data_IF_630611343243
#
_entry.id   IF_630611343243
#
_cell.length_a   1.000
_cell.length_b   1.000
_cell.length_c   1.000
_cell.angle_alpha   90.00
_cell.angle_beta   90.00
_cell.angle_gamma   90.00
#
_symmetry.space_group_name_H-M   'P 1'
#
loop_
_entity.id
_entity.type
_entity.pdbx_description
1 polymer ?
#
# COMPACT_ATOMS: atom_id res chain seq x y z
N UNK A 1 30.45 25.61 -24.08
CA UNK A 1 31.71 25.60 -24.23
C UNK A 1 32.25 24.12 -24.85
N UNK A 2 32.68 23.33 -25.81
CA UNK A 2 32.71 22.34 -26.23
C UNK A 2 33.57 21.76 -26.25
N UNK A 3 33.51 20.40 -25.78
CA UNK A 3 34.40 18.96 -25.29
C UNK A 3 36.12 18.65 -26.00
N UNK A 4 36.31 19.95 -26.86
CA UNK A 4 37.43 19.88 -28.12
C UNK A 4 38.79 20.70 -27.82
N UNK A 5 38.50 21.31 -26.50
CA UNK A 5 39.84 22.53 -26.27
C UNK A 5 41.56 21.59 -25.43
N UNK A 6 41.31 20.26 -25.24
CA UNK A 6 42.54 19.41 -24.37
C UNK A 6 43.10 19.05 -25.28
N UNK A 7 43.25 18.77 -26.16
CA UNK A 7 44.55 18.41 -27.19
C UNK A 7 45.38 19.78 -28.20
N UNK A 8 46.23 20.55 -26.85
CA UNK A 8 47.71 20.60 -27.94
C UNK A 8 48.11 21.88 -26.52
N UNK A 9 49.43 21.42 -26.04
CA UNK A 9 50.59 22.21 -25.18
C UNK A 9 51.90 21.32 -24.26
N UNK A 10 52.15 20.84 -25.19
CA UNK A 10 53.68 21.37 -25.09
C UNK A 10 54.37 21.44 -23.91
N UNK A 11 55.59 20.28 -24.86
CA UNK A 11 56.61 20.19 -24.19
C UNK A 11 57.26 21.56 -23.40
N UNK A 12 58.19 20.97 -22.71
CA UNK A 12 59.38 21.71 -21.71
C UNK A 12 60.03 20.79 -21.17
N UNK A 13 61.72 21.06 -21.50
CA UNK A 13 62.88 19.90 -20.67
C UNK A 13 63.12 21.35 -19.11
N UNK A 14 63.77 20.31 -18.44
CA UNK A 14 64.60 21.00 -18.03
C UNK A 14 64.88 19.93 -16.65
N UNK A 15 66.53 19.67 -16.85
CA UNK A 15 67.09 18.14 -16.31
C UNK A 15 67.83 18.61 -15.05
N UNK A 16 67.99 17.67 -14.42
CA UNK A 16 69.24 17.85 -13.22
C UNK A 16 69.08 16.28 -12.43
N UNK A 17 70.51 15.65 -12.30
CA UNK A 17 71.29 14.55 -12.07
C UNK A 17 71.14 15.19 -10.28
N UNK A 18 71.36 13.61 -9.71
CA UNK A 18 71.59 12.55 -9.49
C UNK A 18 71.63 12.02 -8.08
N UNK A 19 71.29 10.43 -7.70
CA UNK A 19 71.77 10.02 -6.62
C UNK A 19 71.50 8.29 -6.60
N UNK A 20 72.81 7.74 -6.76
CA UNK A 20 72.93 6.43 -6.34
C UNK A 20 72.16 5.07 -4.99
N UNK A 21 71.45 4.39 -5.14
CA UNK A 21 70.46 3.83 -4.26
C UNK A 21 69.83 2.57 -4.89
N UNK A 22 70.60 1.48 -5.63
CA UNK A 22 70.28 0.44 -5.59
C UNK A 22 69.88 -1.11 -4.58
N UNK A 23 68.66 -1.44 -4.22
CA UNK A 23 69.00 -2.98 -4.15
C UNK A 23 67.04 -2.60 -3.42
N UNK A 24 66.49 -4.18 -3.53
CA UNK A 24 65.60 -4.43 -3.50
C UNK A 24 64.24 -4.65 -3.77
N UNK A 25 63.86 -4.63 -5.31
CA UNK A 25 62.36 -4.59 -5.60
C UNK A 25 61.73 -6.14 -4.80
N UNK A 26 61.12 -5.95 -3.32
CA UNK A 26 59.93 -6.74 -3.59
C UNK A 26 59.31 -6.56 -4.12
N UNK A 27 58.56 -7.71 -4.48
CA UNK A 27 56.89 -7.86 -5.27
C UNK A 27 56.24 -6.80 -4.59
N UNK A 28 55.71 -5.75 -4.89
CA UNK A 28 54.25 -5.44 -4.07
C UNK A 28 53.34 -6.33 -4.44
N UNK A 29 52.42 -6.79 -3.26
CA UNK A 29 51.55 -7.56 -2.90
C UNK A 29 50.50 -7.62 -4.08
N UNK A 30 50.41 -8.34 -5.08
CA UNK A 30 49.59 -8.52 -5.89
C UNK A 30 48.43 -8.17 -5.57
N UNK A 31 47.63 -7.39 -5.73
CA UNK A 31 46.20 -6.86 -5.61
C UNK A 31 45.44 -8.00 -5.63
N UNK A 32 45.47 -8.76 -3.93
CA UNK A 32 44.26 -9.40 -3.76
C UNK A 32 43.09 -9.67 -4.39
N UNK A 33 42.60 -10.39 -5.74
CA UNK A 33 41.55 -10.53 -6.02
C UNK A 33 40.08 -10.15 -5.37
N UNK A 34 39.89 -9.26 -5.10
CA UNK A 34 38.69 -8.01 -4.50
C UNK A 34 37.34 -9.61 -4.62
N UNK A 35 37.52 -10.22 -3.20
CA UNK A 35 36.79 -11.22 -2.85
C UNK A 35 35.02 -9.92 -2.73
N UNK A 36 34.43 -10.26 -3.93
CA UNK A 36 33.06 -9.71 -4.02
C UNK A 36 32.37 -9.36 -2.64
N UNK A 37 32.42 -8.88 -2.21
CA UNK A 37 32.17 -8.31 -0.99
C UNK A 37 30.20 -8.73 -1.02
N UNK A 38 29.91 -9.98 -1.63
CA UNK A 38 28.95 -10.29 -1.87
C UNK A 38 27.85 -10.47 -0.40
N UNK A 39 26.73 -9.62 -0.37
CA UNK A 39 25.73 -9.50 0.85
C UNK A 39 25.63 -10.79 1.27
N UNK A 40 25.77 -11.16 2.73
CA UNK A 40 25.07 -12.90 2.87
C UNK A 40 23.96 -13.06 2.32
N UNK A 41 23.68 -13.95 2.29
CA UNK A 41 22.51 -14.56 1.08
C UNK A 41 21.50 -14.92 2.32
N UNK A 42 21.65 -14.28 3.17
CA UNK A 42 20.08 -14.09 4.10
C UNK A 42 20.10 -12.81 4.24
N UNK A 43 20.97 -11.68 4.48
CA UNK A 43 20.31 -10.88 4.12
C UNK A 43 19.75 -10.26 2.87
N UNK A 44 20.35 -10.69 1.93
CA UNK A 44 19.49 -10.30 0.49
C UNK A 44 18.14 -11.01 0.23
N UNK A 45 17.96 -12.12 0.90
CA UNK A 45 16.55 -12.50 0.87
C UNK A 45 15.73 -12.09 1.66
N UNK A 46 16.15 -11.50 3.03
CA UNK A 46 15.56 -10.81 3.78
C UNK A 46 14.91 -9.12 3.38
N UNK A 47 16.09 -8.47 2.68
CA UNK A 47 16.04 -6.83 2.19
C UNK A 47 15.12 -7.35 0.67
N UNK A 48 15.53 -8.44 -0.12
CA UNK A 48 14.24 -8.39 -1.53
C UNK A 48 12.55 -8.56 -0.64
N UNK A 49 12.70 -9.23 0.34
CA UNK A 49 11.19 -9.37 0.99
C UNK A 49 11.12 -8.60 1.34
N UNK A 50 11.63 -7.72 2.13
CA UNK A 50 11.12 -6.25 2.48
C UNK A 50 10.68 -5.21 1.51
N UNK A 51 11.50 -5.17 0.71
CA UNK A 51 11.35 -4.11 -0.58
C UNK A 51 9.94 -4.61 -1.24
N UNK A 52 9.81 -5.81 -1.35
CA UNK A 52 8.34 -6.58 -1.96
C UNK A 52 7.24 -6.30 -1.13
N UNK A 53 7.30 -6.35 -0.06
CA UNK A 53 6.39 -6.01 0.76
C UNK A 53 6.33 -4.03 1.08
N UNK A 54 7.32 -3.07 1.21
CA UNK A 54 7.08 -1.77 0.93
C UNK A 54 6.35 -1.85 -0.92
N UNK A 55 6.74 -2.27 -1.32
CA UNK A 55 6.32 -2.18 -2.80
C UNK A 55 4.52 -2.09 -2.89
N UNK A 56 3.75 -3.11 -2.68
CA UNK A 56 2.70 -3.83 -2.32
C UNK A 56 2.07 -2.85 -1.36
N UNK A 57 2.37 -2.71 -0.17
CA UNK A 57 2.09 -1.50 0.90
C UNK A 57 1.85 -0.34 -0.13
N UNK A 58 2.52 0.59 -0.97
CA UNK A 58 2.27 1.82 -1.73
C UNK A 58 1.65 1.33 -3.17
N UNK A 59 1.35 0.48 -3.42
CA UNK A 59 0.37 -0.12 -4.44
C UNK A 59 -1.30 -0.26 -3.51
N UNK A 60 -1.34 -0.39 -2.82
CA UNK A 60 -2.69 -0.68 -2.02
C UNK A 60 -2.90 0.99 -1.95
N UNK A 61 -2.00 1.38 -1.24
CA UNK A 61 -2.33 2.75 -0.85
C UNK A 61 -2.70 3.80 -2.54
N UNK A 62 -2.41 3.23 -3.05
CA UNK A 62 -2.62 4.42 -4.87
C UNK A 62 -3.93 3.88 -4.97
N UNK A 63 -3.83 2.03 -4.54
CA UNK A 63 -5.42 1.70 -5.06
C UNK A 63 -6.13 2.03 -4.28
N UNK A 64 -6.46 2.55 -2.77
CA UNK A 64 -7.27 3.02 -2.01
C UNK A 64 -7.05 4.81 -2.67
N UNK A 65 -6.37 5.55 -2.60
CA UNK A 65 -6.74 7.17 -3.14
C UNK A 65 -7.26 7.23 -4.47
N UNK A 66 -7.29 6.44 -5.58
CA UNK A 66 -7.81 6.17 -6.66
C UNK A 66 -9.82 5.90 -6.39
N UNK A 67 -9.76 5.00 -5.52
CA UNK A 67 -11.39 4.45 -4.66
C UNK A 67 -11.85 5.31 -4.18
N UNK A 68 -10.79 6.16 -3.33
CA UNK A 68 -11.25 7.51 -2.65
C UNK A 68 -11.74 8.16 -3.37
N UNK A 69 -11.14 8.92 -4.80
CA UNK A 69 -11.29 9.80 -5.50
C UNK A 69 -12.67 9.74 -6.01
N UNK A 70 -12.26 8.19 -6.75
CA UNK A 70 -14.04 7.15 -7.48
C UNK A 70 -15.01 7.85 -7.01
N UNK A 71 -14.66 7.47 -5.63
CA UNK A 71 -16.05 7.18 -4.68
C UNK A 71 -16.44 8.94 -4.42
N UNK A 72 -15.60 10.27 -5.01
CA UNK A 72 -16.21 11.94 -4.40
C UNK A 72 -16.63 11.99 -5.85
N UNK A 73 -16.53 11.42 -6.90
CA UNK A 73 -17.61 11.45 -7.78
C UNK A 73 -18.95 11.04 -8.03
N UNK A 74 -19.73 11.55 -7.94
CA UNK A 74 -21.25 11.89 -8.11
C UNK A 74 -21.71 10.31 -8.82
N UNK A 75 -20.93 9.52 -9.66
CA UNK A 75 -20.93 8.78 -10.79
C UNK A 75 -21.27 7.25 -10.32
N UNK A 76 -21.15 7.18 -8.92
CA UNK A 76 -21.80 5.69 -8.39
C UNK A 76 -23.14 5.15 -8.34
N UNK A 77 -24.19 4.98 -8.91
CA UNK A 77 -25.48 4.71 -8.52
C UNK A 77 -25.07 4.27 -7.53
N UNK A 78 -26.56 3.58 -6.57
CA UNK A 78 -27.20 3.27 -5.78
C UNK A 78 -26.10 1.56 -4.91
N UNK A 79 -26.11 1.02 -6.90
CA UNK A 79 -25.01 -0.17 -6.51
C UNK A 79 -23.60 -0.25 -6.12
N UNK A 80 -23.44 0.56 -7.36
CA UNK A 80 -21.52 0.98 -6.97
C UNK A 80 -21.33 1.89 -5.52
N UNK A 81 -21.96 2.54 -5.47
CA UNK A 81 -21.64 3.19 -3.76
C UNK A 81 -21.46 2.29 -2.46
N UNK A 82 -21.81 0.90 -2.85
CA UNK A 82 -21.38 -0.03 -1.68
C UNK A 82 -20.16 -0.36 -2.44
N UNK A 83 -19.80 -1.17 -3.13
CA UNK A 83 -18.58 -1.78 -3.64
C UNK A 83 -17.29 -0.94 -3.57
N UNK A 84 -17.06 0.50 -3.92
CA UNK A 84 -15.60 0.90 -3.20
C UNK A 84 -15.24 1.28 -2.17
N UNK A 85 -16.46 1.02 -0.77
CA UNK A 85 -16.17 0.58 0.36
C UNK A 85 -15.52 -0.89 0.72
N UNK A 86 -16.03 -1.45 0.61
CA UNK A 86 -16.11 -2.54 0.78
C UNK A 86 -14.37 -2.97 0.16
N UNK A 87 -13.99 -2.72 -1.10
CA UNK A 87 -12.65 -2.71 -1.52
C UNK A 87 -11.98 -1.40 -1.06
N UNK A 88 -11.96 -0.67 -0.55
CA UNK A 88 -11.29 0.03 0.41
C UNK A 88 -11.09 -0.38 1.34
N UNK A 89 -11.85 -1.03 2.50
CA UNK A 89 -11.58 -2.01 3.40
C UNK A 89 -10.80 -2.83 3.40
N UNK A 90 -10.82 -4.24 1.90
CA UNK A 90 -9.89 -5.03 2.18
C UNK A 90 -8.37 -4.81 1.39
N UNK A 91 -8.64 -3.65 0.89
CA UNK A 91 -7.37 -3.04 0.63
C UNK A 91 -6.28 -2.29 2.15
N UNK A 92 -7.03 -2.02 2.83
CA UNK A 92 -6.85 -1.47 4.26
C UNK A 92 -6.48 -2.60 4.91
N UNK A 93 -6.95 -3.56 5.62
CA UNK A 93 -7.03 -5.22 6.46
C UNK A 93 -5.60 -5.42 5.07
N UNK A 94 -5.44 -5.95 4.18
CA UNK A 94 -4.45 -6.64 3.47
C UNK A 94 -3.07 -5.65 3.64
N UNK A 95 -3.29 -4.03 3.96
CA UNK A 95 -2.36 -3.39 3.26
C UNK A 95 -1.39 -3.65 5.12
N UNK A 96 -2.51 -3.79 5.93
CA UNK A 96 -2.17 -3.82 7.31
C UNK A 96 -1.53 -4.79 7.56
N UNK A 97 -1.87 -6.29 7.30
CA UNK A 97 -0.90 -7.26 7.44
C UNK A 97 0.15 -7.12 6.59
N UNK A 98 0.65 -6.40 5.61
CA UNK A 98 1.70 -6.11 5.39
C UNK A 98 2.99 -5.64 6.30
N UNK A 99 2.07 -4.67 6.70
CA UNK A 99 2.79 -3.19 7.41
C UNK A 99 3.13 -4.31 8.57
N UNK A 100 2.17 -5.08 9.53
CA UNK A 100 2.94 -6.00 10.10
C UNK A 100 4.02 -6.95 10.17
N UNK A 101 3.84 -7.66 8.93
CA UNK A 101 5.02 -8.73 8.74
C UNK A 101 6.23 -7.98 7.78
N UNK A 102 6.25 -6.87 7.22
CA UNK A 102 7.26 -5.86 6.93
C UNK A 102 7.94 -5.06 8.42
N UNK A 103 7.46 -5.01 9.28
CA UNK A 103 7.70 -4.49 11.07
C UNK A 103 8.44 -5.33 11.64
N UNK A 104 7.98 -6.53 11.42
CA UNK A 104 9.00 -7.75 11.60
C UNK A 104 10.00 -7.96 11.09
N UNK A 105 10.33 -8.24 10.07
CA UNK A 105 11.34 -8.22 9.09
C UNK A 105 12.49 -7.24 8.77
N UNK A 106 11.94 -5.29 9.12
CA UNK A 106 12.30 -4.70 9.29
C UNK A 106 13.51 -4.83 10.60
N UNK A 107 12.87 -5.31 12.19
CA UNK A 107 13.27 -5.60 13.07
C UNK A 107 14.37 -6.46 13.09
N UNK A 108 14.18 -7.68 12.49
CA UNK A 108 15.28 -8.91 12.29
C UNK A 108 16.47 -8.06 11.33
N UNK A 109 15.89 -7.21 10.12
CA UNK A 109 17.39 -6.26 9.55
C UNK A 109 17.88 -5.35 10.76
N UNK A 110 17.73 -4.73 11.60
CA UNK A 110 18.04 -4.04 11.94
C UNK A 110 18.70 -4.72 13.02
N UNK A 111 18.46 -6.13 13.47
CA UNK A 111 19.49 -6.65 14.18
C UNK A 111 20.29 -7.55 13.82
N UNK A 112 20.47 -7.66 12.29
CA UNK A 112 21.60 -8.07 11.29
C UNK A 112 23.26 -8.45 11.67
N UNK A 113 23.69 -8.97 12.25
CA UNK A 113 25.05 -9.25 12.26
C UNK A 113 25.96 -8.82 10.80
N UNK A 114 25.84 -6.60 11.47
CA UNK A 114 26.66 -7.00 10.30
C UNK A 114 28.35 -6.80 10.48
N UNK A 115 29.12 -7.75 10.10
CA UNK A 115 30.97 -7.14 10.16
C UNK A 115 31.23 -5.75 9.94
N UNK A 116 32.40 -5.36 9.98
CA UNK A 116 33.38 -4.11 9.69
C UNK A 116 33.18 -3.98 8.08
N UNK A 117 33.34 -5.05 6.95
CA UNK A 117 33.62 -4.94 6.07
C UNK A 117 31.82 -4.81 5.31
N UNK A 118 30.98 -4.89 5.62
CA UNK A 118 29.67 -4.61 5.04
C UNK A 118 29.18 -3.49 4.39
N UNK A 119 29.81 -2.40 4.69
CA UNK A 119 29.30 -0.97 4.33
C UNK A 119 28.05 -0.61 3.03
N UNK A 120 28.06 -1.72 2.49
CA UNK A 120 26.87 -1.70 1.32
C UNK A 120 25.72 -2.20 1.89
N UNK A 121 25.91 -3.14 2.60
CA UNK A 121 24.70 -3.58 3.65
C UNK A 121 23.87 -2.45 4.52
N UNK A 122 24.98 -2.20 5.73
CA UNK A 122 24.33 -0.65 6.25
C UNK A 122 23.79 0.33 5.75
N UNK A 123 23.97 0.49 4.16
CA UNK A 123 23.46 1.23 3.18
C UNK A 123 21.88 1.12 2.70
N UNK A 124 22.23 -0.31 2.68
CA UNK A 124 20.28 -0.98 2.23
C UNK A 124 19.21 -1.46 3.17
N UNK A 125 20.56 -1.71 4.49
CA UNK A 125 19.43 -1.57 5.48
C UNK A 125 18.63 -0.35 5.99
N UNK A 126 19.55 0.95 6.30
CA UNK A 126 19.01 2.30 6.41
C UNK A 126 18.08 2.54 5.17
N UNK A 127 18.37 2.34 4.07
CA UNK A 127 17.29 2.96 2.81
C UNK A 127 15.55 1.94 3.08
N UNK A 128 15.91 0.51 3.19
CA UNK A 128 14.61 -0.10 3.39
C UNK A 128 14.26 0.45 5.00
N UNK A 129 14.58 0.54 6.10
CA UNK A 129 13.98 1.16 6.88
C UNK A 129 13.20 2.53 6.62
N UNK A 130 13.60 3.50 5.80
CA UNK A 130 13.27 4.73 5.57
C UNK A 130 12.21 4.67 4.70
N UNK A 131 12.23 3.66 3.35
CA UNK A 131 11.36 3.80 2.67
C UNK A 131 9.90 2.97 2.98
N UNK A 132 10.41 2.07 4.52
CA UNK A 132 9.37 1.43 4.83
C UNK A 132 8.56 2.52 5.81
N UNK A 133 9.21 3.19 6.36
CA UNK A 133 8.60 4.37 7.33
C UNK A 133 7.49 5.10 6.28
N UNK A 134 8.36 5.93 5.18
CA UNK A 134 7.79 6.62 4.59
C UNK A 134 6.20 5.74 3.82
N UNK A 135 6.22 4.64 3.45
CA UNK A 135 5.17 3.49 2.98
C UNK A 135 4.15 3.63 4.10
N UNK A 136 4.42 3.65 5.44
CA UNK A 136 3.65 3.06 6.41
C UNK A 136 2.86 4.71 6.92
N UNK A 137 3.94 5.50 6.97
CA UNK A 137 2.76 7.31 7.22
C UNK A 137 2.04 7.39 5.73
N UNK A 138 2.90 7.09 4.43
CA UNK A 138 1.41 7.07 3.33
C UNK A 138 0.15 6.55 3.68
N UNK A 139 0.24 5.30 4.18
CA UNK A 139 -0.92 4.50 4.76
C UNK A 139 -1.75 4.79 5.97
N UNK A 140 -1.24 5.55 6.42
CA UNK A 140 -2.03 5.90 7.66
C UNK A 140 -2.50 6.89 7.16
N UNK A 141 -2.12 8.07 6.76
CA UNK A 141 -2.59 9.30 6.00
C UNK A 141 -3.93 8.99 4.98
N UNK A 142 -3.78 7.71 3.76
CA UNK A 142 -5.11 7.31 3.05
C UNK A 142 -6.16 6.54 4.36
N UNK A 143 -5.40 5.87 5.18
CA UNK A 143 -6.66 5.53 6.09
C UNK A 143 -7.50 6.11 7.08
N UNK A 144 -7.07 7.39 7.40
CA UNK A 144 -7.44 8.64 7.81
C UNK A 144 -8.22 9.03 6.89
N UNK A 145 -8.04 9.42 5.82
CA UNK A 145 -8.77 10.00 4.30
C UNK A 145 -10.00 8.82 4.20
N UNK A 146 -9.87 7.93 3.83
CA UNK A 146 -10.74 7.03 3.84
C UNK A 146 -11.65 6.66 5.12
N UNK A 147 -11.52 7.26 6.38
CA UNK A 147 -12.17 6.81 7.23
C UNK A 147 -13.06 8.66 7.39
N UNK A 148 -12.11 9.56 7.18
CA UNK A 148 -13.37 10.65 7.20
C UNK A 148 -14.28 10.96 5.81
N UNK A 149 -13.81 9.95 4.51
CA UNK A 149 -14.80 10.01 3.56
C UNK A 149 -16.61 8.91 4.06
N UNK A 150 -15.68 8.43 4.27
CA UNK A 150 -17.19 7.29 4.87
C UNK A 150 -17.70 7.98 6.03
N UNK A 151 -17.22 8.69 6.97
CA UNK A 151 -17.86 9.30 7.69
C UNK A 151 -18.63 10.74 7.51
N UNK A 152 -18.25 11.17 6.67
CA UNK A 152 -18.77 12.10 5.96
C UNK A 152 -20.09 11.43 4.80
N UNK A 153 -20.24 10.31 4.08
CA UNK A 153 -21.15 9.82 3.43
C UNK A 153 -22.13 9.51 5.34
N UNK A 154 -21.80 8.74 5.85
CA UNK A 154 -22.64 8.35 6.83
C UNK A 154 -23.40 9.14 7.42
N UNK A 155 -23.27 10.86 7.41
CA UNK A 155 -23.67 11.69 8.09
C UNK A 155 -24.59 12.09 6.99
N UNK A 156 -24.36 12.11 5.12
CA UNK A 156 -25.79 12.04 4.79
C UNK A 156 -26.68 10.85 5.23
N UNK A 157 -26.10 10.29 5.13
CA UNK A 157 -26.92 8.96 5.29
C UNK A 157 -28.14 9.32 6.46
N UNK A 158 -27.75 9.34 8.00
CA UNK A 158 -28.32 9.69 8.44
C UNK A 158 -29.07 11.06 8.61
N UNK A 159 -28.97 12.02 7.54
CA UNK A 159 -29.65 12.72 7.33
C UNK A 159 -30.81 12.77 6.30
N UNK A 160 -30.42 11.91 5.61
CA UNK A 160 -31.84 11.28 4.92
C UNK A 160 -32.32 10.24 5.49
N UNK A 161 -31.57 9.13 6.37
CA UNK A 161 -33.10 8.64 7.11
C UNK A 161 -34.32 9.81 8.38
N UNK A 162 -33.25 11.20 8.66
CA UNK A 162 -33.72 11.65 9.47
C UNK A 162 -34.96 12.43 8.70
N UNK A 163 -34.74 12.57 7.21
CA UNK A 163 -35.59 13.23 6.17
C UNK A 163 -36.48 12.75 5.94
N UNK A 164 -36.57 11.10 6.24
CA UNK A 164 -37.36 10.02 5.52
C UNK A 164 -38.81 9.98 6.65
N UNK A 165 -37.97 9.82 8.44
CA UNK A 165 -38.93 9.81 9.30
C UNK A 165 -39.37 11.09 9.83
N UNK A 166 -38.92 12.22 8.94
CA UNK A 166 -39.96 13.35 9.46
C UNK A 166 -41.17 13.37 8.08
N UNK A 167 -40.98 13.35 6.98
CA UNK A 167 -41.84 13.33 6.15
C UNK A 167 -42.70 11.82 6.47
N UNK A 168 -42.44 10.63 6.77
CA UNK A 168 -43.21 9.47 7.27
C UNK A 168 -44.21 9.95 8.74
N UNK A 169 -43.65 10.77 9.94
CA UNK A 169 -44.59 11.22 10.68
C UNK A 169 -45.50 12.57 10.45
N UNK A 170 -45.10 12.94 9.15
CA UNK A 170 -46.13 14.54 8.87
C UNK A 170 -47.17 13.55 8.18
N UNK A 171 -46.85 12.96 7.26
CA UNK A 171 -48.22 11.46 6.50
C UNK A 171 -48.95 11.49 7.42
N UNK A 172 -48.27 10.52 8.79
CA UNK A 172 -48.92 9.87 9.62
C UNK A 172 -49.69 10.87 10.03
N UNK A 173 -49.39 12.19 10.44
CA UNK A 173 -50.30 13.06 11.43
C UNK A 173 -51.61 13.78 10.17
N UNK A 174 -51.16 14.12 8.88
CA UNK A 174 -52.47 14.13 7.75
C UNK A 174 -53.46 13.30 8.41
N UNK A 175 -52.86 12.15 8.10
CA UNK A 175 -53.81 11.08 8.18
C UNK A 175 -54.85 10.68 9.32
N UNK A 176 -53.91 10.85 10.76
CA UNK A 176 -54.80 11.09 11.45
C UNK A 176 -56.02 12.95 11.90
N UNK A 177 -55.33 13.19 11.28
CA UNK A 177 -56.13 15.17 11.24
C UNK A 177 -57.50 14.57 10.19
N UNK A 178 -57.28 13.97 8.85
CA UNK A 178 -58.16 13.66 8.32
C UNK A 178 -59.62 12.65 8.34
N UNK A 179 -59.11 11.81 9.71
CA UNK A 179 -59.70 10.83 9.98
C UNK A 179 -60.85 11.33 11.46
N UNK A 180 -59.63 12.36 12.25
CA UNK A 180 -60.87 13.06 12.96
C UNK A 180 -61.92 13.86 12.31
N UNK A 181 -61.01 14.68 11.28
CA UNK A 181 -62.43 15.39 10.81
C UNK A 181 -63.52 14.83 10.21
N UNK A 182 -63.60 13.99 9.51
CA UNK A 182 -64.22 12.45 9.36
C UNK A 182 -65.08 12.37 10.09
N UNK A 183 -64.70 11.14 11.36
CA UNK A 183 -65.38 11.43 12.22
C UNK A 183 -66.39 12.35 13.10
N UNK A 184 -65.58 13.81 13.04
CA UNK A 184 -66.76 14.87 13.43
C UNK A 184 -67.74 15.36 12.14
N UNK A 185 -67.43 14.94 11.30
CA UNK A 185 -68.20 15.35 10.30
C UNK A 185 -69.79 13.79 10.17
N UNK A 186 -69.73 12.87 10.05
CA UNK A 186 -70.36 11.97 10.27
C UNK A 186 -71.37 12.05 11.50
N UNK A 187 -71.11 13.22 12.55
CA UNK A 187 -72.30 13.14 13.63
C UNK A 187 -72.99 14.43 13.11
N UNK A 188 -72.65 15.34 12.19
CA UNK A 188 -73.71 16.31 11.80
C UNK A 188 -74.12 15.79 10.39
N UNK A 189 -75.33 15.66 10.09
CA UNK A 189 -76.00 14.96 9.07
C UNK A 189 -76.10 16.01 8.22
N UNK A 190 -75.92 16.21 6.63
CA UNK A 190 -76.27 16.77 5.71
C UNK A 190 -75.27 17.01 4.77
N UNK A 191 -75.98 16.02 3.08
CA UNK A 191 -75.74 16.83 1.80
C UNK A 191 -74.56 17.65 1.62
N UNK A 192 -73.69 17.26 0.36
CA UNK A 192 -72.54 18.46 -0.26
C UNK A 192 -72.24 17.34 -1.27
N UNK A 193 -72.12 17.13 -1.77
CA UNK A 193 -71.62 16.72 -3.46
C UNK A 193 -70.62 17.35 -3.97
N UNK A 194 -69.49 16.48 -4.43
CA UNK A 194 -68.46 17.07 -5.58
C UNK A 194 -67.58 17.25 -4.97
N UNK A 195 -66.37 16.63 -4.19
CA UNK A 195 -65.12 16.86 -4.00
C UNK A 195 -64.12 15.56 -3.93
N UNK A 196 -64.10 14.76 -4.88
CA UNK A 196 -63.73 13.20 -5.20
C UNK A 196 -62.71 12.99 -5.75
N UNK A 197 -62.61 13.62 -6.96
CA UNK A 197 -61.37 13.85 -8.08
C UNK A 197 -60.19 14.64 -8.12
N UNK A 198 -59.90 14.90 -6.78
CA UNK A 198 -58.33 15.24 -6.63
C UNK A 198 -57.43 14.69 -5.54
N UNK A 199 -58.28 13.43 -5.59
CA UNK A 199 -56.91 12.78 -4.37
C UNK A 199 -56.09 11.53 -4.99
N UNK A 200 -55.89 12.04 -6.25
CA UNK A 200 -54.72 10.51 -6.91
C UNK A 200 -53.34 10.49 -7.04
N UNK A 201 -52.21 11.67 -5.89
CA UNK A 201 -51.19 11.79 -6.11
C UNK A 201 -50.80 12.64 -4.77
N UNK A 202 -51.05 11.93 -3.57
CA UNK A 202 -50.17 12.13 -2.54
C UNK A 202 -49.01 11.43 -2.72
N UNK A 203 -48.15 12.53 -2.54
CA UNK A 203 -46.60 11.30 -2.59
C UNK A 203 -46.92 10.46 -1.86
N UNK A 204 -46.35 9.51 -2.28
CA UNK A 204 -46.37 7.76 -0.97
C UNK A 204 -44.97 8.87 -0.57
N UNK A 205 -45.25 8.49 0.69
CA UNK A 205 -43.93 8.43 1.88
C UNK A 205 -43.07 7.47 1.92
N UNK A 206 -41.98 7.36 2.31
CA UNK A 206 -40.91 6.30 2.37
C UNK A 206 -41.64 5.42 3.03
N UNK A 207 -41.07 4.15 2.52
CA UNK A 207 -42.07 2.77 2.83
C UNK A 207 -41.08 2.33 3.83
N UNK A 208 -41.70 1.24 4.62
CA UNK A 208 -40.97 0.38 5.50
C UNK A 208 -39.53 -0.39 5.17
N UNK A 209 -39.95 -0.73 4.10
CA UNK A 209 -38.47 -1.45 3.02
C UNK A 209 -37.17 -0.26 3.11
N UNK A 210 -37.99 0.77 3.24
CA UNK A 210 -36.45 2.09 2.67
C UNK A 210 -36.13 2.41 4.07
N UNK A 211 -37.00 2.75 4.90
CA UNK A 211 -36.60 2.37 6.32
C UNK A 211 -35.20 1.68 6.93
N UNK A 212 -35.77 0.24 6.65
CA UNK A 212 -34.92 -0.79 7.08
C UNK A 212 -33.73 -1.04 5.98
N UNK A 213 -33.82 -0.73 5.24
CA UNK A 213 -32.75 -0.74 3.72
C UNK A 213 -31.96 0.47 4.43
N UNK A 214 -32.24 1.82 4.65
CA UNK A 214 -31.53 3.30 5.07
C UNK A 214 -30.65 2.55 6.41
N UNK A 215 -31.43 2.19 7.59
CA UNK A 215 -30.89 1.41 8.88
C UNK A 215 -29.63 0.81 8.41
N UNK A 216 -30.11 -0.72 7.37
CA UNK A 216 -28.76 -1.25 7.31
C UNK A 216 -27.55 -1.04 6.76
N UNK A 217 -27.95 0.15 5.71
CA UNK A 217 -26.84 0.92 5.31
C UNK A 217 -25.80 1.93 6.39
N UNK A 218 -26.09 2.33 7.68
CA UNK A 218 -25.82 3.08 8.05
C UNK A 218 -24.74 2.43 9.45
N UNK A 219 -25.86 1.10 9.76
CA UNK A 219 -25.31 -0.19 10.67
C UNK A 219 -24.00 -0.38 9.95
N UNK A 220 -23.83 -0.73 8.70
CA UNK A 220 -23.12 -1.41 7.96
C UNK A 220 -21.88 -0.61 7.44
N UNK A 221 -21.51 1.25 7.67
CA UNK A 221 -20.72 1.90 7.60
C UNK A 221 -20.31 2.22 8.90
N UNK A 222 -20.96 2.29 10.17
CA UNK A 222 -20.81 2.26 11.60
C UNK A 222 -19.55 1.61 11.76
N UNK A 223 -19.93 -0.41 10.83
CA UNK A 223 -18.84 -1.19 11.42
C UNK A 223 -17.83 -0.88 10.50
N UNK A 224 -17.91 -0.43 9.69
CA UNK A 224 -16.69 -0.48 8.68
C UNK A 224 -15.93 1.03 9.35
N UNK A 225 -16.27 1.36 9.86
CA UNK A 225 -15.23 2.95 10.48
C UNK A 225 -14.59 2.20 11.91
N UNK A 226 -15.40 1.90 12.59
CA UNK A 226 -14.97 0.80 13.64
C UNK A 226 -13.94 0.34 13.39
N UNK A 227 -13.91 -0.50 12.47
CA UNK A 227 -12.67 -1.52 11.95
C UNK A 227 -11.94 -0.67 11.71
N UNK A 228 -11.17 -0.02 10.58
CA UNK A 228 -10.46 1.37 10.57
C UNK A 228 -9.78 1.94 11.81
N UNK A 229 -10.72 2.22 12.24
CA UNK A 229 -10.41 2.71 13.70
C UNK A 229 -9.91 2.40 14.38
N UNK A 230 -9.78 0.96 14.36
CA UNK A 230 -8.85 0.17 15.34
C UNK A 230 -7.52 -0.36 14.65
N UNK A 231 -7.44 -0.53 13.67
CA UNK A 231 -6.59 -0.40 12.78
C UNK A 231 -5.80 0.61 12.37
N UNK A 232 -5.95 2.08 13.02
CA UNK A 232 -5.21 3.25 12.87
C UNK A 232 -4.37 3.25 14.51
N UNK A 233 -5.47 2.45 15.53
CA UNK A 233 -4.45 2.12 16.88
C UNK A 233 -3.36 1.58 16.84
N UNK A 234 -3.20 0.43 16.41
CA UNK A 234 -2.50 -0.87 16.14
C UNK A 234 -1.63 -0.02 15.00
N UNK A 235 -2.16 0.36 14.03
CA UNK A 235 -0.40 1.12 13.27
C UNK A 235 0.16 2.51 14.36
N UNK A 236 -0.71 3.00 15.32
CA UNK A 236 0.18 3.54 15.96
C UNK A 236 0.91 3.05 17.22
N UNK A 237 0.70 2.09 17.09
CA UNK A 237 1.90 0.76 18.34
C UNK A 237 2.65 0.70 17.29
N UNK A 238 2.81 -0.23 15.86
CA UNK A 238 3.65 0.30 15.27
C UNK A 238 4.35 1.27 14.74
N UNK A 239 4.11 2.30 14.82
CA UNK A 239 5.39 3.97 14.89
C UNK A 239 5.93 4.29 16.20
N UNK A 240 5.30 3.61 17.09
CA UNK A 240 5.92 3.49 18.51
C UNK A 240 7.06 2.81 18.36
N UNK A 241 6.95 1.40 17.84
CA UNK A 241 8.06 0.54 17.71
C UNK A 241 9.16 1.07 16.56
N UNK A 242 8.38 1.61 15.61
CA UNK A 242 9.27 2.13 14.36
C UNK A 242 10.37 3.10 14.97
N UNK A 243 9.91 3.48 15.68
CA UNK A 243 10.38 5.11 16.80
C UNK A 243 11.82 4.82 17.29
N UNK A 244 11.21 3.93 17.92
CA UNK A 244 12.30 2.98 18.56
C UNK A 244 14.03 2.64 17.73
N UNK A 245 13.63 2.04 16.08
CA UNK A 245 14.35 1.28 15.39
C UNK A 245 15.01 2.40 14.34
N UNK A 246 14.22 4.28 14.08
CA UNK A 246 14.56 4.97 13.42
C UNK A 246 16.00 5.64 14.27
N UNK A 247 15.49 6.24 15.47
CA UNK A 247 16.48 7.36 16.57
C UNK A 247 18.13 6.94 16.60
N UNK A 248 18.73 5.83 16.00
CA UNK A 248 19.78 5.60 15.73
C UNK A 248 20.44 6.32 14.35
N UNK A 249 19.78 6.87 13.32
CA UNK A 249 20.09 7.02 11.73
C UNK A 249 20.12 8.38 11.46
N UNK A 250 19.68 9.46 12.53
CA UNK A 250 20.00 10.90 12.02
C UNK A 250 19.41 11.37 10.96
N UNK A 251 18.08 12.34 10.51
CA UNK A 251 17.42 12.81 9.73
C UNK A 251 17.05 12.25 8.52
N UNK A 252 16.26 12.68 7.39
CA UNK A 252 15.39 13.97 8.02
C UNK A 252 13.99 13.43 7.21
N UNK A 253 13.00 13.68 7.83
CA UNK A 253 11.46 13.56 7.62
C UNK A 253 10.96 13.75 6.45
N UNK A 254 11.95 14.77 5.15
CA UNK A 254 11.04 15.48 4.63
C UNK A 254 11.08 14.60 2.56
N UNK A 255 10.77 13.50 2.56
CA UNK A 255 11.20 13.47 1.60
C UNK A 255 9.48 12.26 1.31
N UNK A 256 8.42 12.43 1.39
CA UNK A 256 6.82 12.09 1.57
C UNK A 256 6.48 12.56 0.47
N UNK A 257 6.47 13.99 0.55
CA UNK A 257 6.24 14.02 -1.33
C UNK A 257 6.76 13.72 -2.40
N UNK A 258 8.27 13.67 -2.53
CA UNK A 258 8.99 12.74 -3.69
C UNK A 258 8.71 11.16 -3.35
N UNK A 259 7.98 10.45 -2.77
CA UNK A 259 7.79 9.12 -3.00
C UNK A 259 6.98 8.91 -4.07
N UNK A 260 5.56 9.33 -3.56
CA UNK A 260 4.16 9.28 -4.66
C UNK A 260 4.84 9.26 -6.21
N UNK A 261 5.43 10.40 -6.11
CA UNK A 261 5.87 10.42 -7.94
C UNK A 261 6.91 9.47 -8.34
N UNK A 262 7.89 9.28 -7.92
CA UNK A 262 8.70 7.85 -7.65
C UNK A 262 7.93 6.28 -7.74
N UNK A 263 6.87 6.45 -7.07
CA UNK A 263 6.57 5.19 -7.06
C UNK A 263 5.39 4.93 -8.37
N UNK A 264 4.72 6.22 -8.78
CA UNK A 264 4.19 5.39 -10.12
C UNK A 264 5.53 5.67 -10.81
N UNK A 265 6.53 6.08 -10.99
CA UNK A 265 7.79 5.53 -12.27
C UNK A 265 8.02 4.36 -11.72
N UNK A 266 7.93 4.25 -10.65
CA UNK A 266 8.92 2.54 -10.16
C UNK A 266 7.90 1.78 -10.32
N UNK A 267 6.38 1.59 -10.09
CA UNK A 267 5.48 0.77 -10.27
C UNK A 267 5.42 0.26 -11.91
N UNK A 268 5.62 1.10 -12.55
CA UNK A 268 5.97 0.85 -13.99
C UNK A 268 7.32 -0.08 -14.46
N UNK A 269 8.67 0.13 -13.55
CA UNK A 269 9.25 -0.39 -13.74
C UNK A 269 9.16 -1.85 -13.06
N UNK A 270 8.91 -1.88 -11.75
CA UNK A 270 9.27 -2.82 -10.66
C UNK A 270 8.00 -4.29 -10.69
N UNK A 271 7.38 -4.16 -12.04
CA UNK A 271 6.40 -4.90 -12.72
C UNK A 271 7.30 -6.13 -13.74
N UNK A 272 8.39 -5.31 -14.42
CA UNK A 272 8.82 -5.96 -15.19
C UNK A 272 10.26 -6.64 -14.48
N UNK A 273 10.60 -5.92 -13.58
CA UNK A 273 11.89 -6.38 -12.44
C UNK A 273 11.60 -7.94 -11.96
N UNK A 274 10.17 -8.04 -11.35
CA UNK A 274 9.13 -9.07 -10.40
C UNK A 274 9.12 -10.56 -11.29
N UNK A 275 9.04 -9.90 -12.85
CA UNK A 275 8.96 -11.19 -13.83
C UNK A 275 9.81 -11.42 -14.53
N UNK A 276 10.71 -10.64 -14.46
CA UNK A 276 12.32 -11.25 -14.47
C UNK A 276 12.96 -11.61 -13.24
N UNK A 277 13.08 -11.56 -12.25
CA UNK A 277 13.57 -12.74 -11.05
C UNK A 277 12.74 -13.44 -10.84
N UNK A 278 11.41 -13.78 -11.41
CA UNK A 278 11.03 -15.33 -11.01
C UNK A 278 11.03 -15.62 -12.36
N UNK A 279 11.19 -15.18 -13.43
CA UNK A 279 12.18 -15.82 -14.37
C UNK A 279 13.42 -16.45 -14.01
N UNK A 280 13.85 -15.80 -13.98
CA UNK A 280 15.45 -16.02 -13.15
C UNK A 280 15.91 -17.30 -12.23
N UNK A 281 15.07 -17.17 -11.30
CA UNK A 281 14.19 -18.72 -10.35
C UNK A 281 14.11 -19.61 -10.91
N UNK A 282 13.52 -19.58 -12.07
CA UNK A 282 12.48 -20.58 -12.72
C UNK A 282 13.94 -21.11 -14.27
N UNK A 283 14.42 -20.17 -14.69
CA UNK A 283 15.82 -20.81 -14.96
C UNK A 283 16.97 -21.33 -14.13
N UNK A 284 17.10 -21.06 -12.89
CA UNK A 284 18.02 -21.66 -11.95
C UNK A 284 17.74 -23.37 -11.80
N UNK A 285 16.18 -23.19 -11.59
CA UNK A 285 15.68 -24.73 -11.21
C UNK A 285 16.39 -25.77 -12.23
N UNK A 286 16.01 -25.23 -13.56
CA UNK A 286 16.43 -25.60 -14.67
C UNK A 286 17.62 -26.85 -14.92
N UNK A 287 18.69 -25.27 -15.02
CA UNK A 287 19.99 -25.70 -14.90
C UNK A 287 20.39 -26.61 -14.06
N UNK A 288 20.23 -26.64 -12.80
CA UNK A 288 20.51 -27.19 -11.54
C UNK A 288 20.00 -28.87 -12.13
N UNK A 289 18.63 -29.51 -12.68
CA UNK A 289 17.74 -31.01 -12.67
C UNK A 289 18.82 -30.70 -14.15
N UNK A 290 19.48 -30.13 -15.10
CA UNK A 290 20.26 -30.96 -16.22
C UNK A 290 21.89 -31.16 -15.57
N UNK A 291 22.42 -30.53 -14.40
CA UNK A 291 23.64 -30.82 -13.74
C UNK A 291 23.30 -32.31 -12.78
N UNK A 292 22.03 -32.46 -12.89
CA UNK A 292 21.61 -33.69 -11.61
C UNK A 292 21.54 -34.43 -12.58
N UNK A 293 21.49 -34.66 -13.96
CA UNK A 293 21.32 -35.43 -14.95
C UNK A 293 22.61 -35.91 -15.46
N UNK A 294 23.54 -35.05 -15.30
CA UNK A 294 25.05 -34.94 -16.12
C UNK A 294 25.84 -35.94 -15.16
N UNK A 295 25.51 -35.80 -13.79
CA UNK A 295 26.46 -36.04 -12.75
C UNK A 295 25.97 -37.37 -12.26
N UNK A 296 24.43 -37.74 -13.04
CA UNK A 296 24.17 -39.44 -12.32
C UNK A 296 24.52 -39.88 -13.94
N UNK A 297 24.49 -39.56 -15.31
CA UNK A 297 25.17 -40.12 -16.13
C UNK A 297 26.52 -40.58 -16.35
N UNK A 298 27.40 -39.84 -15.66
CA UNK A 298 28.75 -39.89 -15.35
C UNK A 298 28.92 -41.06 -14.28
N UNK A 299 28.08 -41.05 -13.41
CA UNK A 299 28.13 -41.92 -12.32
C UNK A 299 27.99 -43.37 -12.65
N UNK A 300 26.61 -43.51 -13.70
CA UNK A 300 25.88 -44.82 -14.28
C UNK A 300 27.23 -45.45 -15.42
N UNK A 301 27.62 -43.96 -15.80
CA UNK A 301 28.76 -44.76 -16.47
C UNK A 301 30.33 -45.76 -15.80
N UNK A 302 30.35 -45.25 -15.10
CA UNK A 302 31.53 -45.58 -14.29
C UNK A 302 31.16 -46.25 -13.31
N UNK A 303 30.28 -47.04 -13.21
CA UNK A 303 29.39 -48.20 -12.28
C UNK A 303 29.47 -49.06 -13.36
N UNK A 304 28.94 -49.13 -14.69
CA UNK A 304 29.20 -50.23 -15.85
C UNK A 304 30.04 -50.69 -16.12
N UNK A 305 31.31 -49.64 -16.11
CA UNK A 305 33.09 -49.51 -16.69
C UNK A 305 33.72 -50.73 -15.40
N UNK A 306 33.03 -50.52 -14.26
CA UNK A 306 33.49 -51.68 -12.76
C UNK A 306 32.74 -52.58 -12.77
N UNK A 307 31.74 -52.88 -12.94
CA UNK A 307 30.64 -54.02 -13.18
C UNK A 307 31.13 -55.07 -13.99
N UNK A 308 31.17 -54.39 -15.28
CA UNK A 308 32.13 -55.56 -16.81
C UNK A 308 33.38 -55.88 -16.73
#
# INVERSE_FOLDING_TARGET
>A
MSFNDLERGSSSRGGGSGGSGGSRKTPLPLYRDEVSSALPPEFEKLSSKIGIQIFKINSNVTAIQKLITLSSSNASGKAGAQDWSKRINDLIETTRELVKDATADIKQLSTFPLGPANGGAKLTQGKLQRDFQAAALQFQRVQKEAVAKTRAKLEQDKQKERQMLKSRNSQQLLIDTEESDRSAAAIGGAEGGLQAESLDLLPEGPTQADLEYQESLITSREAEIREIESGVQELNEIFRDLGNIVQEQGGMIDNIEFNINSIAENTAGADRELVVAHEYQRKAGRRCIILLLVVGFVVAVVLLAVLN
#
